data_IF_802189611954
#
_entry.id   IF_802189611954
#
_cell.length_a   1.000
_cell.length_b   1.000
_cell.length_c   1.000
_cell.angle_alpha   90.00
_cell.angle_beta   90.00
_cell.angle_gamma   90.00
#
_symmetry.space_group_name_H-M   'P 1'
#
loop_
_entity.id
_entity.type
_entity.pdbx_description
1 polymer ?
#
# COMPACT_ATOMS: atom_id res chain seq x y z
N UNK A 1 -3.21 -10.20 63.96
CA UNK A 1 -4.01 -10.16 62.98
C UNK A 1 -3.11 -11.13 61.25
N UNK A 2 -4.07 -10.80 60.13
CA UNK A 2 -4.05 -11.86 59.05
C UNK A 2 -2.96 -11.21 58.00
N UNK A 3 -1.92 -11.78 58.00
CA UNK A 3 -1.29 -11.30 56.53
C UNK A 3 -2.13 -11.37 55.32
N UNK A 4 -3.05 -11.79 55.02
CA UNK A 4 -4.13 -12.00 53.93
C UNK A 4 -4.75 -10.29 53.80
N UNK A 5 -4.68 -9.44 54.38
CA UNK A 5 -5.15 -7.96 54.14
C UNK A 5 -4.06 -7.75 52.87
N UNK A 6 -2.55 -7.64 52.41
CA UNK A 6 -2.05 -7.35 51.52
C UNK A 6 -1.99 -8.06 50.19
N UNK A 7 -2.96 -9.01 50.11
CA UNK A 7 -3.48 -9.69 48.75
C UNK A 7 -3.79 -8.33 47.69
N UNK A 8 -3.25 -8.83 46.24
CA UNK A 8 -3.66 -7.73 45.39
C UNK A 8 -5.52 -7.78 45.06
N UNK A 9 -6.16 -8.80 45.35
CA UNK A 9 -7.82 -8.14 45.36
C UNK A 9 -7.99 -7.73 46.84
N UNK A 10 -8.04 -8.39 47.88
CA UNK A 10 -8.20 -7.69 49.19
C UNK A 10 -7.64 -5.81 49.21
N UNK A 11 -6.51 -5.70 49.01
CA UNK A 11 -6.31 -4.30 48.85
C UNK A 11 -7.17 -3.80 47.80
N UNK A 12 -6.93 -4.10 46.63
CA UNK A 12 -7.96 -3.72 45.85
C UNK A 12 -9.06 -3.33 46.10
N UNK A 13 -9.74 -4.12 46.42
CA UNK A 13 -11.21 -3.94 46.65
C UNK A 13 -11.63 -2.76 47.87
N UNK A 14 -10.70 -2.77 49.12
CA UNK A 14 -10.46 -2.04 49.69
C UNK A 14 -10.49 -0.27 49.43
N UNK A 15 -9.01 -0.51 48.37
CA UNK A 15 -9.18 0.99 47.75
C UNK A 15 -10.31 1.44 46.80
N UNK A 16 -11.52 0.18 46.26
CA UNK A 16 -12.14 0.68 45.67
C UNK A 16 -13.76 1.34 46.55
N UNK A 17 -13.70 0.46 47.55
CA UNK A 17 -14.80 1.03 48.68
C UNK A 17 -14.32 2.50 49.16
N UNK A 18 -12.50 2.52 49.29
CA UNK A 18 -12.57 4.05 49.70
C UNK A 18 -12.53 5.10 48.73
N UNK A 19 -12.66 4.77 47.50
CA UNK A 19 -12.52 6.04 46.00
C UNK A 19 -14.06 6.48 45.96
N UNK A 20 -15.09 5.27 46.25
CA UNK A 20 -16.63 5.60 46.24
C UNK A 20 -17.18 6.19 47.66
N UNK A 21 -16.81 5.58 49.02
CA UNK A 21 -17.04 6.53 49.84
C UNK A 21 -16.49 8.16 49.91
N UNK A 22 -15.09 8.53 49.15
CA UNK A 22 -14.52 9.48 49.06
C UNK A 22 -15.34 10.29 48.07
N UNK A 23 -15.88 9.59 46.70
CA UNK A 23 -17.05 10.04 45.71
C UNK A 23 -18.51 10.80 46.65
N UNK A 24 -18.58 10.08 47.38
CA UNK A 24 -20.20 9.95 47.87
C UNK A 24 -19.42 11.57 49.50
N UNK A 25 -18.95 11.31 50.02
CA UNK A 25 -17.81 12.58 50.29
C UNK A 25 -17.96 13.47 49.81
N UNK A 26 -17.26 13.58 48.64
CA UNK A 26 -17.53 14.94 47.91
C UNK A 26 -18.97 15.37 47.43
N UNK A 27 -19.81 14.55 46.84
CA UNK A 27 -21.09 14.99 46.90
C UNK A 27 -21.41 15.86 47.95
N UNK A 28 -21.53 14.73 49.36
CA UNK A 28 -22.56 15.30 50.53
C UNK A 28 -22.07 16.94 50.73
N UNK A 29 -20.39 16.78 50.64
CA UNK A 29 -19.72 18.39 50.32
C UNK A 29 -20.41 19.44 49.91
N UNK A 30 -20.91 19.17 48.36
CA UNK A 30 -20.95 20.16 47.75
C UNK A 30 -22.55 20.52 47.50
N UNK A 31 -23.43 19.69 48.91
CA UNK A 31 -24.44 19.36 49.21
C UNK A 31 -25.08 20.78 50.34
N UNK A 32 -23.78 20.42 51.37
CA UNK A 32 -23.57 21.33 52.23
C UNK A 32 -23.12 22.59 51.96
N UNK A 33 -22.25 22.91 51.12
CA UNK A 33 -21.85 24.23 50.33
C UNK A 33 -23.02 25.24 50.18
N UNK A 34 -23.75 24.77 49.48
CA UNK A 34 -25.12 24.71 49.03
C UNK A 34 -26.11 25.11 49.89
N UNK A 35 -26.54 24.20 51.63
CA UNK A 35 -26.98 24.41 52.27
C UNK A 35 -26.46 26.09 53.00
N UNK A 36 -25.51 26.21 53.13
CA UNK A 36 -25.10 27.38 54.06
C UNK A 36 -25.08 28.24 52.91
N UNK A 37 -25.20 28.27 51.28
CA UNK A 37 -25.40 29.44 50.37
C UNK A 37 -26.77 29.56 50.72
N UNK A 38 -27.99 28.63 50.64
CA UNK A 38 -29.46 28.77 51.19
C UNK A 38 -29.31 29.60 52.22
N UNK A 39 -28.85 29.10 53.10
CA UNK A 39 -28.68 29.76 55.00
C UNK A 39 -28.31 31.19 54.70
N UNK A 40 -26.92 31.28 54.21
CA UNK A 40 -26.94 32.94 54.16
C UNK A 40 -27.29 33.86 52.90
N UNK A 41 -27.86 33.13 51.63
CA UNK A 41 -28.37 34.39 50.58
C UNK A 41 -29.53 34.36 50.94
N UNK A 42 -30.34 35.28 51.92
CA UNK A 42 -31.36 35.81 52.32
C UNK A 42 -31.53 36.92 51.06
N UNK A 43 -30.48 37.32 50.00
CA UNK A 43 -31.17 38.43 49.18
C UNK A 43 -30.09 37.86 47.73
N UNK A 44 -29.45 36.99 47.41
CA UNK A 44 -28.87 36.51 46.29
C UNK A 44 -28.87 35.42 45.45
N UNK A 45 -29.42 35.54 44.09
CA UNK A 45 -29.41 34.70 43.14
C UNK A 45 -29.03 34.03 42.50
N UNK A 46 -28.30 33.06 43.23
CA UNK A 46 -27.40 31.39 42.43
C UNK A 46 -28.39 30.50 41.90
N UNK A 47 -28.44 30.32 40.83
CA UNK A 47 -28.78 29.13 39.73
C UNK A 47 -29.10 27.47 40.81
N UNK A 48 -28.11 27.67 41.69
CA UNK A 48 -28.26 25.84 42.15
C UNK A 48 -29.71 26.60 43.37
N UNK A 49 -28.99 27.13 44.05
CA UNK A 49 -29.35 28.14 45.23
C UNK A 49 -30.86 27.79 45.08
N UNK A 50 -31.13 28.48 44.11
CA UNK A 50 -32.96 28.41 44.23
C UNK A 50 -33.41 26.79 43.69
N UNK A 51 -32.60 26.65 42.97
CA UNK A 51 -33.23 24.69 42.78
C UNK A 51 -33.40 24.05 43.75
N UNK A 52 -32.40 24.06 45.08
CA UNK A 52 -32.62 23.11 46.48
C UNK A 52 -33.95 24.02 47.37
N UNK A 53 -33.63 25.00 47.38
CA UNK A 53 -34.44 26.09 48.36
C UNK A 53 -36.18 25.51 47.65
N UNK A 54 -36.36 25.93 46.97
CA UNK A 54 -37.86 25.26 45.65
C UNK A 54 -37.80 23.41 45.84
N UNK A 55 -36.88 22.83 45.88
CA UNK A 55 -37.00 21.49 46.63
C UNK A 55 -37.32 21.17 47.37
N UNK A 56 -36.86 22.03 48.74
CA UNK A 56 -37.36 22.27 50.02
C UNK A 56 -38.77 22.63 50.35
N UNK A 57 -38.96 23.65 49.54
CA UNK A 57 -40.55 23.89 49.57
C UNK A 57 -41.56 23.19 49.15
N UNK A 58 -41.14 22.67 47.99
CA UNK A 58 -41.96 21.45 47.21
C UNK A 58 -42.65 20.48 47.98
N UNK A 59 -41.22 19.60 48.52
CA UNK A 59 -41.29 18.53 49.16
C UNK A 59 -41.72 18.69 50.95
N UNK A 60 -41.88 20.35 51.05
CA UNK A 60 -42.35 20.54 52.66
C UNK A 60 -41.25 20.11 53.71
N UNK A 61 -40.19 20.31 53.32
CA UNK A 61 -39.28 19.50 54.19
C UNK A 61 -38.37 21.18 54.65
N UNK A 62 -38.33 21.22 55.96
CA UNK A 62 -37.50 22.16 56.89
C UNK A 62 -36.05 22.21 57.06
N UNK A 63 -35.80 23.15 56.56
CA UNK A 63 -33.87 23.40 56.20
C UNK A 63 -33.21 23.22 57.47
N UNK A 64 -33.59 23.40 58.41
CA UNK A 64 -33.14 22.99 59.76
C UNK A 64 -33.08 21.48 59.92
N UNK A 65 -33.97 20.55 59.59
CA UNK A 65 -33.83 19.26 59.68
C UNK A 65 -33.38 18.26 58.70
N UNK A 66 -33.15 19.40 57.27
CA UNK A 66 -32.21 18.80 56.49
C UNK A 66 -30.58 19.23 56.80
N UNK A 67 -30.51 20.20 57.18
CA UNK A 67 -29.26 21.24 58.12
C UNK A 67 -28.72 19.57 59.08
N UNK A 68 -29.44 19.57 59.69
CA UNK A 68 -29.00 18.23 61.15
C UNK A 68 -28.56 16.59 59.95
N UNK A 69 -29.84 16.48 59.28
CA UNK A 69 -29.68 15.31 58.70
C UNK A 69 -28.79 14.93 57.89
N UNK A 70 -28.22 16.06 57.30
CA UNK A 70 -27.14 16.21 55.77
C UNK A 70 -25.77 16.10 56.81
N UNK A 71 -25.43 16.95 57.91
CA UNK A 71 -24.87 16.82 59.14
C UNK A 71 -24.53 15.35 59.55
N UNK A 72 -25.61 14.81 60.11
CA UNK A 72 -25.53 13.24 60.51
C UNK A 72 -24.86 12.07 59.64
N UNK A 73 -25.51 12.42 58.11
CA UNK A 73 -24.50 11.41 57.41
C UNK A 73 -23.46 12.20 56.72
N UNK A 74 -22.67 13.29 56.69
CA UNK A 74 -21.46 13.56 56.96
C UNK A 74 -20.51 12.90 57.75
N UNK A 75 -21.59 12.76 58.68
CA UNK A 75 -20.75 12.60 60.50
C UNK A 75 -20.34 10.85 60.14
N UNK A 76 -21.41 10.67 59.63
CA UNK A 76 -21.39 8.52 59.70
C UNK A 76 -20.83 8.69 58.35
N UNK A 77 -20.26 9.31 57.11
CA UNK A 77 -18.99 9.04 56.32
C UNK A 77 -17.99 9.04 56.84
N UNK A 78 -17.49 10.13 57.26
CA UNK A 78 -16.69 10.51 57.88
C UNK A 78 -15.66 9.75 58.93
N UNK A 79 -16.95 8.82 60.06
CA UNK A 79 -16.32 8.01 60.50
C UNK A 79 -16.36 6.61 59.66
N UNK A 80 -16.94 6.23 58.68
CA UNK A 80 -17.20 5.18 57.73
C UNK A 80 -15.17 5.34 56.80
N UNK A 81 -14.81 6.54 56.16
CA UNK A 81 -13.82 6.81 55.83
C UNK A 81 -12.61 6.59 56.58
N UNK A 82 -12.83 6.81 58.34
CA UNK A 82 -11.76 6.56 59.46
C UNK A 82 -11.92 4.63 58.99
N UNK A 83 -12.36 4.22 59.36
CA UNK A 83 -12.54 2.99 59.18
C UNK A 83 -12.02 2.15 58.14
N UNK A 84 -12.18 2.77 56.81
CA UNK A 84 -11.91 2.51 55.72
C UNK A 84 -10.59 3.06 55.40
N UNK A 85 -9.92 3.59 56.18
CA UNK A 85 -8.48 4.41 55.96
C UNK A 85 -7.34 3.40 57.15
N UNK A 86 -8.06 2.84 58.15
CA UNK A 86 -7.78 2.32 59.82
C UNK A 86 -6.51 1.22 59.21
N UNK A 87 -6.96 0.20 57.82
CA UNK A 87 -5.74 -0.83 57.55
C UNK A 87 -4.45 0.17 56.61
N UNK A 88 -4.74 0.58 56.16
CA UNK A 88 -3.57 1.41 55.77
C UNK A 88 -2.61 1.99 56.69
N UNK A 89 -2.78 2.44 58.28
CA UNK A 89 -1.92 3.09 58.89
C UNK A 89 -0.84 2.21 59.35
N UNK A 90 -0.39 0.94 58.81
CA UNK A 90 0.79 0.35 59.01
C UNK A 90 1.84 0.47 58.25
N UNK A 91 1.46 1.69 57.07
CA UNK A 91 2.54 2.01 56.54
C UNK A 91 3.26 2.59 56.68
N UNK A 92 2.28 3.69 57.56
CA UNK A 92 2.96 5.36 58.17
C UNK A 92 3.39 5.50 59.99
N UNK A 93 2.85 4.33 60.56
CA UNK A 93 2.58 3.82 61.89
C UNK A 93 3.97 3.50 62.03
N UNK A 94 5.01 4.01 62.58
CA UNK A 94 6.53 3.31 63.31
C UNK A 94 6.24 1.89 64.12
N UNK A 95 5.11 1.57 64.89
CA UNK A 95 4.52 1.03 66.04
C UNK A 95 4.34 -0.26 65.41
N UNK A 96 3.78 -0.83 64.05
CA UNK A 96 2.87 -1.48 63.61
C UNK A 96 3.92 -2.48 63.43
N UNK A 97 3.27 -3.75 63.58
CA UNK A 97 4.00 -5.39 62.85
C UNK A 97 4.75 -5.08 61.53
N UNK A 98 6.19 -5.55 61.42
CA UNK A 98 7.01 -5.47 60.74
C UNK A 98 6.50 -6.79 59.70
N UNK A 99 5.71 -8.24 60.43
CA UNK A 99 4.94 -8.49 58.62
C UNK A 99 4.12 -8.10 57.96
N UNK A 100 3.39 -7.11 58.45
CA UNK A 100 2.25 -6.46 57.89
C UNK A 100 3.13 -5.32 56.90
N UNK A 101 4.39 -4.72 57.51
CA UNK A 101 4.79 -3.97 56.42
C UNK A 101 6.05 -4.67 55.76
N UNK A 102 6.13 -5.55 55.98
CA UNK A 102 6.89 -6.48 55.14
C UNK A 102 5.56 -7.19 54.00
N UNK A 103 4.68 -7.54 53.98
CA UNK A 103 3.31 -7.27 52.87
C UNK A 103 2.97 -6.19 52.39
N UNK A 104 3.15 -4.88 52.87
CA UNK A 104 2.64 -3.77 52.37
C UNK A 104 4.27 -3.55 51.22
N UNK A 105 5.40 -3.91 51.44
CA UNK A 105 6.37 -4.22 50.53
C UNK A 105 6.92 -5.35 49.09
N UNK A 106 6.63 -6.27 49.94
CA UNK A 106 6.08 -7.54 48.46
C UNK A 106 4.93 -6.96 48.13
N UNK A 107 3.71 -6.57 48.05
CA UNK A 107 3.12 -5.69 47.02
C UNK A 107 3.36 -4.79 46.32
N UNK A 108 4.18 -3.75 46.71
CA UNK A 108 4.83 -2.83 46.31
C UNK A 108 5.53 -3.39 44.82
N UNK A 109 6.87 -4.18 45.35
CA UNK A 109 7.50 -5.09 44.37
C UNK A 109 6.58 -6.02 43.53
N UNK A 110 5.37 -6.48 43.92
CA UNK A 110 4.97 -7.09 42.56
C UNK A 110 3.91 -6.07 42.11
N UNK A 111 3.70 -4.78 42.11
CA UNK A 111 3.12 -4.02 41.32
C UNK A 111 4.23 -3.10 40.36
N UNK A 112 5.14 -3.21 41.09
CA UNK A 112 6.99 -2.91 40.13
C UNK A 112 7.22 -4.01 38.68
N UNK A 113 7.05 -5.23 39.97
CA UNK A 113 7.79 -6.35 38.56
C UNK A 113 5.92 -6.30 37.47
N UNK A 114 5.03 -6.10 37.71
CA UNK A 114 3.83 -6.18 36.73
C UNK A 114 4.60 -5.22 35.65
N UNK A 115 4.07 -3.78 36.26
CA UNK A 115 4.90 -2.29 35.36
C UNK A 115 5.87 -2.66 34.57
N UNK A 116 7.02 -3.28 34.99
CA UNK A 116 7.80 -3.26 34.33
C UNK A 116 8.00 -4.69 33.40
N UNK A 117 7.39 -5.87 33.61
CA UNK A 117 6.52 -6.72 32.20
C UNK A 117 5.98 -6.50 31.30
N UNK A 118 4.79 -5.72 32.22
CA UNK A 118 3.65 -4.97 30.65
C UNK A 118 5.17 -4.17 29.78
N UNK A 119 5.52 -3.42 30.04
CA UNK A 119 6.70 -3.02 29.32
C UNK A 119 6.93 -3.38 28.37
N UNK A 120 8.28 -4.48 29.23
CA UNK A 120 8.53 -5.92 28.26
C UNK A 120 8.54 -6.24 27.18
N UNK A 121 7.40 -6.96 27.81
CA UNK A 121 5.86 -7.39 26.83
C UNK A 121 5.68 -6.91 25.25
N UNK A 122 5.49 -5.63 25.66
CA UNK A 122 5.36 -4.30 24.72
C UNK A 122 6.62 -4.41 23.59
N UNK A 123 7.17 -4.12 24.02
CA UNK A 123 8.92 -3.66 23.69
C UNK A 123 9.59 -4.91 22.84
N UNK A 124 9.15 -6.45 23.36
CA UNK A 124 9.11 -7.34 22.26
C UNK A 124 7.94 -7.44 21.47
N UNK A 125 7.08 -8.08 21.81
CA UNK A 125 6.13 -7.73 20.31
C UNK A 125 6.57 -6.32 19.44
N UNK A 126 7.38 -5.16 19.56
CA UNK A 126 7.19 -4.40 18.95
C UNK A 126 8.45 -4.92 17.89
N UNK A 127 9.02 -5.57 18.60
CA UNK A 127 10.65 -5.62 17.73
C UNK A 127 10.41 -7.23 16.85
N UNK A 128 9.62 -8.09 17.26
CA UNK A 128 9.00 -9.15 16.50
C UNK A 128 8.60 -8.76 15.14
N UNK A 129 7.71 -7.62 15.54
CA UNK A 129 6.44 -6.91 14.47
C UNK A 129 7.45 -6.26 13.29
N UNK A 130 8.09 -5.74 13.83
CA UNK A 130 9.51 -4.68 13.38
C UNK A 130 10.16 -5.73 12.49
N UNK A 131 10.44 -6.87 12.96
CA UNK A 131 11.36 -8.03 12.29
C UNK A 131 10.59 -8.69 11.08
N UNK A 132 9.12 -8.92 11.53
CA UNK A 132 8.59 -9.31 10.33
C UNK A 132 8.11 -8.29 9.00
N UNK A 133 8.04 -7.05 9.72
CA UNK A 133 7.87 -6.08 8.38
C UNK A 133 9.16 -5.89 7.62
N UNK A 134 10.13 -5.80 8.16
CA UNK A 134 11.75 -6.38 7.41
C UNK A 134 11.44 -7.27 6.46
N UNK A 135 10.96 -8.11 6.93
CA UNK A 135 10.93 -9.52 6.41
C UNK A 135 10.29 -9.57 5.11
N UNK A 136 8.82 -8.92 5.16
CA UNK A 136 7.80 -8.31 3.97
C UNK A 136 8.45 -7.80 3.15
N UNK A 137 9.07 -6.49 3.39
CA UNK A 137 9.59 -5.39 3.10
C UNK A 137 11.28 -5.97 2.05
N UNK A 138 11.80 -6.96 2.43
CA UNK A 138 12.89 -7.91 1.65
C UNK A 138 12.31 -8.89 0.52
N UNK A 139 10.87 -9.23 0.77
CA UNK A 139 10.55 -10.00 -0.34
C UNK A 139 9.58 -9.18 -1.10
N UNK A 140 8.83 -8.03 -1.14
CA UNK A 140 8.55 -6.96 -1.97
C UNK A 140 9.40 -6.39 -2.73
N UNK A 141 10.84 -6.53 -2.35
CA UNK A 141 12.32 -5.93 -3.28
C UNK A 141 12.43 -7.01 -4.00
N UNK A 142 12.34 -7.98 -3.54
CA UNK A 142 13.13 -9.21 -4.38
C UNK A 142 12.03 -9.42 -5.79
N UNK A 143 10.79 -9.46 -5.09
CA UNK A 143 9.25 -9.13 -6.72
C UNK A 143 10.05 -8.04 -7.19
N UNK A 144 10.03 -6.74 -6.82
CA UNK A 144 10.23 -5.38 -7.69
C UNK A 144 11.18 -5.49 -8.70
N UNK A 145 12.54 -6.14 -8.00
CA UNK A 145 13.81 -6.24 -8.52
C UNK A 145 13.58 -7.54 -9.86
N UNK A 146 12.86 -8.66 -9.99
CA UNK A 146 12.11 -9.51 -10.73
C UNK A 146 11.50 -9.30 -11.93
N UNK A 147 10.56 -8.73 -11.53
CA UNK A 147 9.34 -7.77 -12.57
C UNK A 147 9.91 -6.51 -13.54
N UNK A 148 11.51 -5.69 -12.72
CA UNK A 148 11.87 -4.66 -12.92
C UNK A 148 13.09 -5.39 -14.23
N UNK A 149 13.71 -6.90 -13.81
CA UNK A 149 14.32 -7.30 -14.40
C UNK A 149 13.62 -7.90 -15.83
N UNK A 150 12.31 -8.66 -15.83
CA UNK A 150 11.34 -9.27 -16.72
C UNK A 150 11.18 -7.87 -18.08
N UNK A 151 11.07 -6.88 -17.51
CA UNK A 151 10.60 -5.44 -18.19
C UNK A 151 11.60 -4.91 -18.77
N UNK A 152 12.83 -4.78 -18.16
CA UNK A 152 14.24 -4.84 -19.05
C UNK A 152 14.44 -5.77 -20.30
N UNK A 153 14.69 -6.70 -19.87
CA UNK A 153 14.27 -8.15 -21.29
C UNK A 153 13.59 -7.98 -22.12
N UNK A 154 11.88 -8.03 -21.81
CA UNK A 154 11.15 -7.42 -22.79
C UNK A 154 11.40 -6.25 -23.71
N UNK A 155 11.74 -5.16 -22.72
CA UNK A 155 12.39 -4.16 -23.95
C UNK A 155 13.50 -4.06 -24.49
N UNK A 156 14.23 -4.79 -23.75
CA UNK A 156 15.67 -5.17 -25.17
C UNK A 156 14.86 -5.83 -26.11
N UNK A 157 14.12 -7.01 -26.29
CA UNK A 157 13.68 -8.17 -27.24
C UNK A 157 12.52 -7.22 -28.08
N UNK A 158 11.79 -6.36 -27.72
CA UNK A 158 11.08 -5.31 -28.30
C UNK A 158 12.39 -4.23 -29.39
N UNK A 159 12.93 -4.00 -28.65
CA UNK A 159 14.03 -3.05 -29.32
C UNK A 159 14.65 -4.18 -30.65
N UNK A 160 15.45 -5.36 -30.13
CA UNK A 160 15.68 -5.56 -31.21
C UNK A 160 14.58 -6.44 -32.45
N UNK A 161 13.25 -6.36 -32.21
CA UNK A 161 12.50 -6.90 -33.11
C UNK A 161 12.42 -5.74 -33.95
N UNK A 162 12.31 -4.55 -33.35
CA UNK A 162 12.11 -3.12 -34.07
C UNK A 162 13.42 -2.61 -35.02
N UNK A 163 14.59 -3.19 -34.80
CA UNK A 163 16.16 -3.20 -35.43
C UNK A 163 15.93 -4.27 -36.51
N UNK A 164 15.43 -5.25 -36.39
CA UNK A 164 15.41 -6.10 -37.38
C UNK A 164 14.47 -6.19 -38.33
N UNK A 165 12.85 -5.47 -38.22
CA UNK A 165 12.25 -5.08 -39.33
C UNK A 165 12.62 -3.85 -40.07
N UNK A 166 12.93 -2.85 -39.20
CA UNK A 166 13.84 -1.88 -39.94
C UNK A 166 15.16 -2.32 -41.42
N UNK A 167 15.91 -3.23 -40.79
CA UNK A 167 16.60 -3.67 -41.34
C UNK A 167 16.33 -4.82 -43.10
N UNK A 168 14.76 -5.24 -42.16
CA UNK A 168 14.21 -6.07 -43.56
C UNK A 168 13.23 -5.16 -44.55
N UNK A 169 13.05 -3.96 -44.06
CA UNK A 169 12.34 -2.64 -45.24
C UNK A 169 13.73 -2.10 -45.90
N UNK A 170 14.97 -1.99 -44.61
CA UNK A 170 16.07 -0.89 -45.75
C UNK A 170 16.68 -2.24 -47.14
N UNK A 171 16.30 -3.86 -46.96
CA UNK A 171 16.91 -4.72 -47.60
C UNK A 171 15.39 -4.79 -48.80
N UNK A 172 14.47 -4.48 -48.22
CA UNK A 172 13.14 -4.39 -49.77
C UNK A 172 13.64 -3.38 -50.51
N UNK A 173 13.93 -2.15 -49.78
CA UNK A 173 13.84 -0.73 -50.32
C UNK A 173 15.00 -0.81 -51.34
N UNK A 174 16.25 -1.28 -50.73
CA UNK A 174 18.02 -1.72 -51.99
C UNK A 174 17.29 -2.53 -52.63
N UNK A 175 16.47 -3.65 -52.79
CA UNK A 175 15.91 -4.24 -54.04
C UNK A 175 15.18 -3.83 -54.97
N UNK A 176 14.07 -2.48 -54.54
CA UNK A 176 13.12 -2.00 -55.38
C UNK A 176 14.25 -1.23 -56.11
N UNK A 177 15.19 -0.29 -55.44
CA UNK A 177 15.86 0.97 -56.26
C UNK A 177 17.13 0.34 -57.59
N UNK A 178 17.38 -0.87 -56.62
CA UNK A 178 18.03 -1.68 -57.37
C UNK A 178 17.27 -2.39 -59.07
N UNK A 179 16.09 -2.98 -58.50
CA UNK A 179 15.33 -3.10 -60.13
C UNK A 179 14.81 -1.80 -60.90
N UNK A 180 14.82 -0.82 -60.55
CA UNK A 180 14.26 0.78 -61.09
C UNK A 180 15.61 0.87 -61.57
N UNK A 181 16.84 0.90 -61.24
CA UNK A 181 18.35 1.14 -62.19
C UNK A 181 18.48 -0.47 -63.09
N UNK A 182 18.37 -1.08 -63.06
CA UNK A 182 18.04 -2.14 -64.02
C UNK A 182 17.30 -2.13 -64.87
N UNK A 183 16.12 -1.52 -64.84
CA UNK A 183 15.13 -1.12 -65.91
C UNK A 183 15.44 0.10 -66.95
N UNK A 184 16.54 0.92 -65.80
CA UNK A 184 16.53 2.35 -66.65
C UNK A 184 18.12 1.81 -67.50
N UNK A 185 18.78 1.28 -66.93
CA UNK A 185 19.46 0.37 -67.98
C UNK A 185 19.48 -0.76 -69.29
N UNK A 186 18.21 -1.04 -69.25
CA UNK A 186 17.30 -1.48 -70.01
C UNK A 186 17.47 -0.72 -71.10
N UNK A 187 16.43 0.37 -70.52
CA UNK A 187 16.11 1.80 -71.82
C UNK A 187 17.17 2.04 -72.42
N UNK A 188 18.59 2.23 -71.55
CA UNK A 188 19.19 2.88 -72.38
C UNK A 188 20.47 2.36 -73.27
N UNK A 189 20.29 1.14 -73.15
CA UNK A 189 20.63 -0.44 -73.83
C UNK A 189 19.78 -0.10 -74.76
N UNK A 190 18.61 -0.07 -74.88
CA UNK A 190 17.71 0.04 -75.97
C UNK A 190 18.05 1.37 -76.78
N UNK A 191 17.91 2.18 -76.43
CA UNK A 191 18.06 3.86 -77.11
C UNK A 191 19.59 3.67 -77.51
N UNK A 192 20.62 3.37 -77.26
CA UNK A 192 21.92 2.89 -77.63
C UNK A 192 21.75 1.75 -78.88
N UNK A 193 21.08 0.96 -79.16
CA UNK A 193 20.80 0.09 -80.40
C UNK A 193 20.17 0.82 -81.15
N UNK A 194 19.29 1.61 -81.09
CA UNK A 194 18.77 2.64 -81.96
C UNK A 194 19.10 3.52 -82.71
N UNK A 195 19.96 4.03 -81.76
CA UNK A 195 21.40 5.26 -82.48
C UNK A 195 22.53 4.53 -82.75
N UNK A 196 22.62 3.28 -82.80
CA UNK A 196 23.44 2.45 -83.50
C UNK A 196 22.91 1.87 -85.41
N UNK A 197 21.75 1.59 -84.89
CA UNK A 197 20.80 1.85 -85.94
C UNK A 197 20.41 2.50 -86.91
N UNK A 198 20.28 3.78 -86.60
CA UNK A 198 20.46 5.20 -87.31
C UNK A 198 21.38 5.35 -87.84
N UNK A 199 22.77 5.79 -86.85
CA UNK A 199 24.46 5.73 -87.31
C UNK A 199 24.65 4.59 -88.96
N UNK A 200 23.96 3.66 -88.81
CA UNK A 200 24.38 2.31 -89.78
C UNK A 200 23.58 2.88 -90.97
N UNK A 201 22.13 3.16 -90.64
CA UNK A 201 21.45 3.96 -91.73
C UNK A 201 21.29 5.36 -92.41
N UNK A 202 21.93 5.94 -91.98
CA UNK A 202 22.47 7.33 -92.72
C UNK A 202 23.88 7.00 -93.63
N UNK A 203 24.68 6.24 -92.68
CA UNK A 203 26.09 5.89 -93.02
C UNK A 203 25.95 4.82 -94.76
N UNK A 204 24.37 4.09 -94.68
CA UNK A 204 23.83 3.43 -96.16
C UNK A 204 23.27 4.82 -97.00
N UNK A 205 22.42 5.62 -96.51
CA UNK A 205 21.60 6.52 -97.90
C UNK A 205 23.43 7.33 -97.96
N UNK A 206 23.73 7.80 -97.23
CA UNK A 206 24.97 8.63 -97.49
C UNK A 206 26.08 8.11 -98.97
N UNK A 207 26.56 6.66 -98.58
CA UNK A 207 27.49 6.12 -99.54
C UNK A 207 25.92 5.63 -101.01
N UNK A 208 24.74 5.70 -100.85
CA UNK A 208 23.62 5.68 -101.80
C UNK A 208 23.60 7.14 -102.93
N UNK A 209 24.84 8.30 -102.26
CA UNK A 209 24.30 9.34 -102.63
C UNK A 209 23.00 10.78 -102.48
N UNK A 210 22.54 9.79 -101.73
CA UNK A 210 21.32 10.55 -100.87
C UNK A 210 22.03 11.62 -99.52
N UNK A 211 21.82 12.92 -99.97
CA UNK A 211 21.83 13.80 -99.33
C UNK A 211 21.15 13.53 -97.84
N UNK A 212 21.53 13.72 -96.62
CA UNK A 212 20.58 13.53 -95.42
C UNK A 212 20.58 15.27 -95.28
N UNK A 213 19.11 15.57 -95.07
CA UNK A 213 18.85 17.12 -94.75
C UNK A 213 19.66 17.64 -93.15
N UNK A 214 20.63 18.63 -93.18
CA UNK A 214 21.02 19.08 -91.82
C UNK A 214 20.24 19.45 -90.53
N UNK A 215 18.88 19.56 -90.72
CA UNK A 215 17.77 19.28 -90.54
C UNK A 215 17.11 18.70 -89.61
N UNK A 216 17.69 17.41 -89.63
CA UNK A 216 17.63 16.15 -88.97
C UNK A 216 18.28 15.85 -87.55
N UNK A 217 19.75 16.69 -87.92
CA UNK A 217 20.64 16.78 -86.65
C UNK A 217 20.47 18.38 -85.91
N UNK A 218 19.87 19.04 -86.56
CA UNK A 218 19.08 20.67 -85.89
C UNK A 218 18.04 20.09 -85.34
N UNK A 219 17.29 19.22 -85.60
CA UNK A 219 15.61 18.79 -84.84
C UNK A 219 16.49 17.70 -83.27
N UNK A 220 17.54 17.26 -83.91
CA UNK A 220 17.94 16.53 -82.32
C UNK A 220 18.40 17.30 -81.56
N UNK A 221 19.17 18.43 -82.28
CA UNK A 221 19.98 19.64 -81.22
C UNK A 221 18.93 20.47 -80.82
N UNK A 222 17.95 20.73 -81.03
CA UNK A 222 16.56 21.87 -80.52
C UNK A 222 15.44 20.57 -79.91
N UNK A 223 15.54 19.42 -80.15
CA UNK A 223 15.09 18.24 -78.68
C UNK A 223 16.06 18.21 -77.92
N UNK A 224 17.41 18.30 -77.52
CA UNK A 224 18.00 18.30 -76.92
C UNK A 224 18.36 19.55 -75.99
N UNK A 225 18.09 20.87 -76.32
CA UNK A 225 18.39 21.91 -76.05
C UNK A 225 16.50 22.43 -75.05
N UNK A 226 15.61 21.66 -75.53
CA UNK A 226 14.20 21.16 -74.78
C UNK A 226 14.08 20.78 -73.82
N UNK A 227 14.73 19.66 -73.75
CA UNK A 227 14.80 18.70 -72.41
C UNK A 227 15.68 18.79 -71.83
N UNK A 228 16.91 19.82 -72.04
CA UNK A 228 17.93 20.84 -71.15
C UNK A 228 17.19 21.68 -70.63
N UNK A 229 16.27 22.28 -71.02
CA UNK A 229 15.01 23.31 -70.53
C UNK A 229 14.36 22.82 -69.58
N UNK A 230 14.00 21.77 -70.01
CA UNK A 230 12.86 21.03 -69.32
C UNK A 230 13.40 20.38 -68.05
N UNK A 231 14.38 20.00 -67.71
CA UNK A 231 15.37 19.56 -67.05
C UNK A 231 15.76 20.79 -65.51
N UNK A 232 15.84 22.18 -66.42
CA UNK A 232 16.29 23.07 -65.81
C UNK A 232 14.82 23.34 -65.03
N UNK A 233 13.64 23.75 -65.49
CA UNK A 233 12.31 24.48 -65.24
C UNK A 233 12.10 23.37 -64.35
N UNK A 234 12.33 22.18 -64.28
CA UNK A 234 11.94 20.73 -63.39
C UNK A 234 12.53 21.04 -61.52
N UNK A 235 14.20 21.15 -61.78
CA UNK A 235 14.89 21.72 -60.80
C UNK A 235 14.63 23.24 -60.52
N UNK A 236 14.48 24.17 -60.87
CA UNK A 236 13.61 25.77 -60.70
C UNK A 236 11.97 25.25 -60.04
N UNK A 237 11.35 23.84 -59.77
CA UNK A 237 9.79 23.92 -59.48
C UNK A 237 10.61 23.37 -58.09
N UNK A 238 11.29 22.01 -57.97
CA UNK A 238 11.91 21.32 -57.22
C UNK A 238 12.48 22.36 -55.70
N UNK A 239 13.20 23.29 -56.25
CA UNK A 239 13.50 24.41 -55.15
C UNK A 239 12.55 25.32 -54.94
N UNK A 240 11.82 25.23 -55.52
CA UNK A 240 10.61 26.30 -54.84
C UNK A 240 9.95 25.72 -53.80
N UNK A 241 9.39 24.19 -54.57
CA UNK A 241 8.68 23.74 -53.29
C UNK A 241 9.69 23.14 -52.14
N UNK A 242 10.78 22.17 -51.86
CA UNK A 242 11.70 22.37 -51.01
C UNK A 242 11.35 23.55 -50.20
N UNK A 243 11.33 25.04 -50.92
CA UNK A 243 11.57 26.20 -50.04
C UNK A 243 10.31 26.35 -49.16
N UNK A 244 8.99 26.22 -49.93
CA UNK A 244 8.09 25.79 -49.44
C UNK A 244 7.54 25.16 -48.59
N UNK A 245 8.16 23.70 -48.40
CA UNK A 245 8.01 23.21 -47.01
C UNK A 245 8.84 23.51 -46.44
N UNK A 246 10.30 23.97 -46.54
CA UNK A 246 10.81 24.56 -45.45
C UNK A 246 10.18 25.71 -44.54
N UNK A 247 9.22 26.29 -45.56
CA UNK A 247 8.73 27.73 -44.76
C UNK A 247 7.57 27.05 -44.12
N UNK A 248 6.73 26.16 -44.29
CA UNK A 248 5.68 25.59 -43.97
C UNK A 248 6.43 24.63 -42.52
N UNK A 249 7.36 24.03 -42.94
CA UNK A 249 8.06 23.44 -41.45
C UNK A 249 8.12 24.31 -40.21
N UNK A 250 8.99 25.56 -40.92
CA UNK A 250 9.40 27.12 -39.84
C UNK A 250 8.00 27.39 -39.36
N UNK A 251 7.06 27.82 -39.85
CA UNK A 251 5.60 28.04 -39.27
C UNK A 251 4.96 27.13 -38.03
N UNK A 252 5.09 25.88 -38.58
CA UNK A 252 3.97 24.82 -37.49
C UNK A 252 5.51 24.51 -36.08
N UNK A 253 6.80 24.71 -36.52
CA UNK A 253 7.74 25.29 -35.41
C UNK A 253 7.51 26.54 -34.53
N UNK A 254 6.70 27.52 -35.21
CA UNK A 254 7.00 28.83 -34.37
C UNK A 254 5.38 28.60 -33.91
N UNK A 255 3.98 27.90 -34.22
CA UNK A 255 2.80 27.46 -33.74
C UNK A 255 3.07 26.76 -32.40
N UNK A 256 4.08 25.46 -32.47
CA UNK A 256 3.92 24.49 -31.21
C UNK A 256 4.90 25.35 -30.01
N UNK A 257 5.76 26.19 -30.35
CA UNK A 257 6.00 27.32 -29.72
C UNK A 257 5.29 28.53 -28.64
N UNK A 258 4.20 29.04 -29.87
CA UNK A 258 3.40 29.87 -29.05
C UNK A 258 1.93 28.79 -28.12
N UNK A 259 1.75 27.62 -28.37
CA UNK A 259 1.16 27.09 -27.66
C UNK A 259 1.55 26.83 -26.18
N UNK A 260 2.84 27.29 -26.03
CA UNK A 260 3.18 26.75 -24.56
C UNK A 260 3.37 28.00 -23.84
N UNK A 261 2.81 29.02 -23.54
CA UNK A 261 2.71 30.68 -23.48
C UNK A 261 1.79 31.30 -22.72
N UNK A 262 0.92 30.80 -22.12
CA UNK A 262 -0.27 31.63 -21.25
C UNK A 262 -1.24 30.59 -20.77
N UNK A 263 -1.68 30.38 -19.84
CA UNK A 263 -2.83 29.76 -19.11
C UNK A 263 -3.30 30.44 -17.71
N UNK A 264 -4.72 29.99 -17.50
CA UNK A 264 -5.38 29.90 -16.70
C UNK A 264 -6.74 29.22 -16.58
N UNK A 265 -6.85 28.23 -16.14
CA UNK A 265 -8.01 27.35 -15.09
C UNK A 265 -9.80 27.33 -15.81
N UNK A 266 -10.22 26.23 -15.72
CA UNK A 266 -11.31 25.85 -14.88
C UNK A 266 -13.12 26.25 -15.98
N UNK A 267 -13.55 24.97 -15.80
CA UNK A 267 -14.96 24.32 -16.37
C UNK A 267 -15.60 24.92 -17.21
N UNK A 268 -16.57 23.57 -18.21
CA UNK A 268 -17.64 23.78 -18.49
C UNK A 268 -18.18 23.01 -19.79
N UNK A 269 -19.10 22.09 -19.36
CA UNK A 269 -20.13 21.04 -20.01
C UNK A 269 -21.12 21.45 -21.21
N UNK A 270 -20.72 20.43 -22.23
CA UNK A 270 -22.00 19.75 -22.10
C UNK A 270 -22.05 18.50 -23.42
N UNK A 271 -22.26 17.63 -23.25
CA UNK A 271 -23.28 16.81 -24.35
C UNK A 271 -23.49 16.88 -25.96
N UNK A 272 -23.37 15.39 -26.46
CA UNK A 272 -23.84 15.21 -27.72
C UNK A 272 -23.18 14.41 -28.15
N UNK A 273 -23.39 12.96 -29.27
CA UNK A 273 -24.12 12.95 -29.75
C UNK A 273 -23.52 12.85 -31.26
N UNK A 274 -23.90 11.38 -32.10
CA UNK A 274 -24.92 10.24 -32.04
C UNK A 274 -24.25 9.25 -32.64
N UNK A 275 -25.06 8.07 -32.61
CA UNK A 275 -24.90 6.40 -33.01
C UNK A 275 -23.86 6.15 -34.84
N UNK A 276 -23.21 5.51 -35.15
CA UNK A 276 -23.66 3.92 -36.06
C UNK A 276 -23.27 2.54 -35.93
N UNK A 277 -24.35 1.83 -36.44
CA UNK A 277 -23.96 0.13 -36.07
C UNK A 277 -24.05 -0.41 -37.29
N UNK A 278 -23.46 -1.84 -36.87
CA UNK A 278 -23.63 -3.05 -37.54
C UNK A 278 -22.79 -2.70 -39.15
N UNK A 279 -23.01 -3.82 -40.40
CA UNK A 279 -23.05 -5.40 -40.02
C UNK A 279 -22.12 -6.09 -40.52
N UNK A 280 -21.16 -6.74 -39.75
CA UNK A 280 -21.70 -8.54 -39.75
C UNK A 280 -21.39 -8.84 -41.07
N UNK A 281 -20.35 -10.15 -40.85
CA UNK A 281 -20.57 -11.73 -41.74
C UNK A 281 -19.38 -12.17 -41.30
N UNK A 282 -19.02 -13.51 -41.20
CA UNK A 282 -20.20 -14.63 -41.11
C UNK A 282 -19.76 -15.89 -41.37
N UNK A 283 -18.90 -16.80 -40.40
CA UNK A 283 -18.87 -18.07 -40.97
C UNK A 283 -18.85 -19.05 -39.21
N UNK A 284 -19.83 -20.10 -39.30
CA UNK A 284 -19.91 -21.07 -38.37
C UNK A 284 -18.86 -22.02 -38.62
N UNK A 285 -18.75 -22.85 -37.31
CA UNK A 285 -18.98 -24.23 -37.43
C UNK A 285 -18.96 -24.93 -35.37
N UNK A 286 -19.76 -25.36 -34.91
CA UNK A 286 -19.96 -25.88 -34.14
C UNK A 286 -19.47 -27.18 -33.34
N UNK A 287 -19.32 -26.64 -32.41
CA UNK A 287 -19.92 -27.92 -31.31
C UNK A 287 -19.75 -27.56 -29.61
N UNK A 288 -20.42 -28.16 -28.50
CA UNK A 288 -21.61 -28.49 -28.29
C UNK A 288 -21.74 -29.18 -26.81
N UNK A 289 -23.15 -29.38 -26.40
CA UNK A 289 -23.51 -29.08 -24.60
C UNK A 289 -22.96 -28.92 -24.16
N UNK A 290 -23.71 -27.88 -23.28
CA UNK A 290 -25.19 -27.93 -22.35
C UNK A 290 -24.27 -29.22 -21.05
N UNK A 291 -25.18 -28.93 -19.75
CA UNK A 291 -25.95 -28.46 -19.29
C UNK A 291 -25.94 -27.72 -18.26
N UNK A 292 -26.74 -25.91 -17.47
CA UNK A 292 -28.18 -26.50 -17.41
C UNK A 292 -28.19 -27.26 -16.57
N UNK A 293 -28.41 -26.59 -14.57
CA UNK A 293 -28.90 -25.07 -14.08
C UNK A 293 -29.13 -25.52 -12.59
N UNK A 294 -29.54 -24.33 -11.63
CA UNK A 294 -30.19 -23.20 -11.84
C UNK A 294 -29.97 -22.69 -10.46
N UNK A 295 -30.65 -21.53 -9.80
CA UNK A 295 -30.94 -21.05 -8.87
C UNK A 295 -31.86 -21.42 -8.11
N UNK A 296 -32.04 -21.39 -7.01
CA UNK A 296 -32.16 -20.40 -5.98
C UNK A 296 -32.59 -20.29 -4.09
N UNK A 297 -32.96 -19.57 -3.29
CA UNK A 297 -34.06 -19.48 -2.34
C UNK A 297 -32.96 -19.39 -0.89
N UNK A 298 -32.61 -18.63 -0.51
CA UNK A 298 -33.24 -17.79 0.67
C UNK A 298 -33.75 -18.49 2.29
N UNK A 299 -33.24 -18.31 3.07
CA UNK A 299 -33.68 -17.92 4.37
C UNK A 299 -32.91 -17.83 5.33
N UNK A 300 -33.37 -17.19 6.42
CA UNK A 300 -32.73 -16.98 8.20
C UNK A 300 -32.41 -18.29 8.75
N UNK A 301 -31.48 -17.93 9.88
CA UNK A 301 -31.29 -18.88 10.93
C UNK A 301 -30.20 -18.54 11.69
N UNK A 302 -30.31 -18.35 13.15
CA UNK A 302 -29.32 -17.71 13.87
C UNK A 302 -28.73 -19.54 14.24
N UNK A 303 -26.96 -19.11 14.68
CA UNK A 303 -26.58 -20.31 14.80
C UNK A 303 -24.99 -19.87 15.28
N UNK A 304 -24.58 -20.52 16.34
CA UNK A 304 -23.39 -19.44 16.53
C UNK A 304 -21.88 -20.95 16.82
N UNK A 305 -21.45 -21.15 15.88
CA UNK A 305 -20.08 -22.01 16.03
C UNK A 305 -19.21 -22.34 14.99
N UNK A 306 -17.63 -22.30 15.87
CA UNK A 306 -16.63 -22.10 14.89
C UNK A 306 -16.39 -23.40 14.90
N UNK A 307 -16.87 -24.22 13.17
CA UNK A 307 -16.53 -25.37 12.96
C UNK A 307 -15.01 -25.16 12.55
N UNK A 308 -13.88 -25.51 13.24
CA UNK A 308 -12.60 -26.03 12.75
C UNK A 308 -12.55 -27.49 12.36
N UNK A 309 -13.17 -27.91 11.13
CA UNK A 309 -13.05 -29.59 10.29
C UNK A 309 -12.45 -29.14 9.20
N UNK A 310 -11.09 -29.43 8.80
CA UNK A 310 -10.52 -29.56 8.11
C UNK A 310 -8.80 -29.94 7.91
N UNK A 311 -8.98 -31.19 8.97
CA UNK A 311 -7.98 -31.05 9.07
C UNK A 311 -7.81 -32.99 10.10
N UNK A 312 -9.34 -33.39 10.33
CA UNK A 312 -9.52 -35.22 10.43
C UNK A 312 -9.40 -35.70 9.10
N UNK A 313 -8.66 -35.36 7.60
CA UNK A 313 -8.66 -35.94 6.60
C UNK A 313 -7.10 -36.70 6.93
N UNK A 314 -6.22 -35.98 7.68
CA UNK A 314 -4.35 -36.25 7.46
C UNK A 314 -4.44 -37.86 7.92
N UNK A 315 -3.27 -38.41 7.59
CA UNK A 315 -2.48 -39.68 8.02
C UNK A 315 -2.63 -39.56 9.49
N UNK A 316 -2.77 -40.67 10.17
CA UNK A 316 -2.39 -40.54 11.80
C UNK A 316 -0.88 -40.11 12.28
N UNK A 317 -0.12 -39.98 11.28
CA UNK A 317 1.40 -40.06 11.90
C UNK A 317 1.84 -38.59 11.98
N UNK A 318 0.95 -37.89 11.48
CA UNK A 318 1.07 -36.42 11.34
C UNK A 318 0.73 -35.51 12.33
N UNK A 319 -0.90 -36.47 13.18
CA UNK A 319 -1.53 -35.25 13.98
C UNK A 319 -0.57 -34.73 15.12
N UNK A 320 0.38 -36.05 15.22
CA UNK A 320 1.49 -35.34 16.66
C UNK A 320 2.16 -34.14 16.27
N UNK A 321 2.40 -33.87 15.05
CA UNK A 321 3.31 -32.78 14.86
C UNK A 321 2.44 -31.35 14.60
N UNK A 322 0.76 -31.24 14.35
CA UNK A 322 0.18 -30.02 14.79
C UNK A 322 -0.67 -29.86 16.06
N UNK A 323 -1.49 -31.30 16.73
CA UNK A 323 -2.00 -31.35 18.37
C UNK A 323 -0.49 -31.35 19.48
N UNK A 324 0.57 -31.88 19.35
CA UNK A 324 1.49 -31.90 20.23
C UNK A 324 1.44 -33.72 20.91
N UNK A 325 2.20 -33.96 21.71
CA UNK A 325 2.66 -35.10 22.17
C UNK A 325 1.63 -35.09 23.28
N UNK A 326 1.09 -35.67 23.72
CA UNK A 326 1.06 -36.02 25.51
C UNK A 326 1.49 -36.08 26.54
N UNK A 327 2.86 -37.17 25.63
CA UNK A 327 4.17 -36.98 26.57
C UNK A 327 4.68 -36.27 27.36
N UNK A 328 4.56 -36.35 28.91
CA UNK A 328 5.56 -35.38 30.01
C UNK A 328 6.64 -34.66 29.54
N UNK A 329 6.99 -33.65 29.14
CA UNK A 329 7.69 -32.69 28.77
C UNK A 329 8.67 -32.66 30.18
N UNK A 330 7.99 -32.57 30.99
CA UNK A 330 8.37 -32.53 32.62
C UNK A 330 9.85 -33.64 32.79
N UNK A 331 9.18 -34.74 32.43
CA UNK A 331 10.57 -36.08 32.69
C UNK A 331 11.33 -35.59 31.56
N UNK A 332 11.93 -35.33 30.02
CA UNK A 332 12.64 -34.80 29.47
C UNK A 332 13.50 -33.88 29.98
N UNK A 333 13.09 -33.04 30.43
CA UNK A 333 13.64 -31.98 31.44
C UNK A 333 14.55 -32.09 32.50
N UNK A 334 14.52 -33.53 33.51
CA UNK A 334 15.10 -33.71 34.15
C UNK A 334 15.98 -34.62 33.76
N UNK A 335 15.65 -35.52 32.79
CA UNK A 335 16.92 -36.03 31.52
C UNK A 335 18.31 -35.30 31.92
N UNK A 336 17.42 -34.23 30.78
CA UNK A 336 18.77 -33.43 30.67
C UNK A 336 19.33 -32.72 31.65
N UNK A 337 18.45 -32.20 32.35
CA UNK A 337 18.94 -31.37 33.70
C UNK A 337 20.13 -32.63 34.05
N UNK A 338 20.32 -33.96 34.79
CA UNK A 338 20.71 -35.02 35.64
C UNK A 338 21.83 -35.35 34.70
N UNK A 339 21.98 -35.29 33.80
CA UNK A 339 22.93 -35.86 32.68
C UNK A 339 23.62 -34.71 32.23
N UNK A 340 23.59 -33.28 32.32
CA UNK A 340 24.61 -32.33 31.74
C UNK A 340 25.67 -32.12 33.78
N UNK A 341 24.11 -32.21 34.67
CA UNK A 341 25.26 -32.13 35.52
C UNK A 341 26.50 -33.34 36.41
N UNK A 342 26.38 -34.30 35.45
CA UNK A 342 27.38 -35.76 35.37
C UNK A 342 28.47 -35.33 34.64
N UNK A 343 27.95 -34.80 33.36
CA UNK A 343 28.91 -34.38 32.36
C UNK A 343 30.35 -33.06 32.53
N UNK A 344 29.11 -32.41 33.77
CA UNK A 344 30.07 -30.93 34.33
C UNK A 344 31.15 -31.43 35.34
N UNK A 345 30.33 -32.18 35.72
CA UNK A 345 31.44 -33.15 37.31
C UNK A 345 32.11 -33.90 36.66
N UNK A 346 32.38 -34.65 35.80
CA UNK A 346 33.56 -35.30 35.09
C UNK A 346 34.60 -34.46 34.43
N UNK A 347 33.95 -33.29 33.90
CA UNK A 347 35.29 -32.22 33.38
C UNK A 347 35.65 -31.54 34.13
N UNK A 348 35.53 -31.30 35.66
CA UNK A 348 36.29 -30.34 36.62
C UNK A 348 37.15 -31.90 36.90
N UNK A 349 36.59 -32.83 36.90
CA UNK A 349 37.87 -34.12 37.83
C UNK A 349 38.86 -34.45 36.28
N UNK A 350 38.76 -34.09 35.36
CA UNK A 350 39.73 -34.58 34.19
C UNK A 350 40.98 -33.04 34.44
N UNK A 351 40.30 -31.61 34.39
CA UNK A 351 41.13 -30.63 34.37
C UNK A 351 41.79 -30.49 36.11
N UNK A 352 41.20 -31.36 36.97
CA UNK A 352 41.96 -31.29 38.12
C UNK A 352 42.83 -32.46 38.82
N UNK A 353 43.08 -33.79 37.28
CA UNK A 353 43.79 -34.56 37.45
C UNK A 353 45.21 -34.19 36.50
N UNK A 354 44.73 -32.95 35.61
CA UNK A 354 46.15 -32.43 34.69
C UNK A 354 46.30 -33.60 33.38
N UNK A 355 45.47 -34.46 32.97
CA UNK A 355 45.17 -35.69 31.93
C UNK A 355 44.75 -34.71 30.64
N UNK A 356 45.27 -33.81 29.95
CA UNK A 356 44.45 -33.66 28.33
C UNK A 356 43.95 -34.64 27.89
N UNK A 357 43.18 -35.31 27.32
CA UNK A 357 42.41 -35.86 25.76
C UNK A 357 43.26 -35.04 25.15
#
# INVERSE_FOLDING_TARGET
MSSAFWNTANVHDRLQELRDTLYLAKAMQKELDTLIKVKDAKGVNETSSCVLSKYLEDNRINLASQESLSLEEASALISKLRVALEPFKVVTDDASPWEEKSGAVRLAQKLQKNKRNKLWRKRKRKRVAEGLAKERERFEQADQEADEWRAREIAKDIAKRKVDKMKEIAKLKAKEERRKAESELELVLIVEKLQELRSIRIQKLKRQGHFLPEEDDKFLERVRAAVEEEERQAMAAADKDAAKDAIVTAEESRTIIHGRGSGSEVIGSSKGGEESQDQITGSETKDGSSRVTDRESRKQGLGSSWSYDSVASLPLEFYHYYHGSNTDTGTLIEVISTTFSVYSSLATYCILLGKTC
#
